data_IF_693229512127
#
_entry.id   IF_693229512127
#
_cell.length_a   1.000
_cell.length_b   1.000
_cell.length_c   1.000
_cell.angle_alpha   90.00
_cell.angle_beta   90.00
_cell.angle_gamma   90.00
#
_symmetry.space_group_name_H-M   'P 1'
#
loop_
_entity.id
_entity.type
_entity.pdbx_description
1 polymer ?
#
# COMPACT_ATOMS: atom_id res chain seq x y z
N UNK A 1 -8.62 100.18 23.77
CA UNK A 1 -7.33 99.73 24.35
C UNK A 1 -7.23 97.96 24.13
N UNK A 2 -6.22 97.81 23.80
CA UNK A 2 -5.93 96.62 23.37
C UNK A 2 -4.40 95.80 23.28
N UNK A 3 -3.81 95.37 23.99
CA UNK A 3 -2.50 94.71 23.87
C UNK A 3 -2.48 93.06 23.27
N UNK A 4 -1.86 93.17 22.27
CA UNK A 4 -0.98 91.97 21.65
C UNK A 4 -0.24 91.33 22.27
N UNK A 5 -0.33 90.07 21.61
CA UNK A 5 0.72 88.98 21.43
C UNK A 5 0.56 87.88 20.55
N UNK A 6 1.24 87.17 19.69
CA UNK A 6 2.65 87.38 19.78
C UNK A 6 3.55 86.25 19.35
N UNK A 7 3.61 85.53 18.85
CA UNK A 7 4.40 84.51 17.89
C UNK A 7 4.93 83.42 18.79
N UNK A 8 4.96 82.17 18.55
CA UNK A 8 6.03 80.90 17.91
C UNK A 8 5.67 79.46 17.83
N UNK A 9 5.78 78.91 16.80
CA UNK A 9 6.41 77.77 16.27
C UNK A 9 6.53 76.22 17.35
N UNK A 10 5.57 75.54 16.90
CA UNK A 10 6.08 74.17 17.47
C UNK A 10 5.56 73.31 16.04
N UNK A 11 5.85 72.73 15.04
CA UNK A 11 6.63 71.80 14.62
C UNK A 11 5.81 69.94 14.76
N UNK A 12 5.13 69.47 13.96
CA UNK A 12 5.57 68.07 12.89
C UNK A 12 5.49 66.75 13.77
N UNK A 13 4.62 65.97 13.69
CA UNK A 13 4.84 64.84 13.46
C UNK A 13 3.72 64.12 13.81
N UNK A 14 2.69 62.92 13.14
CA UNK A 14 1.83 62.05 13.31
C UNK A 14 2.10 61.11 14.06
N UNK A 15 1.04 61.12 15.31
CA UNK A 15 1.23 60.04 16.18
C UNK A 15 0.21 58.82 15.57
N UNK A 16 0.97 57.90 15.97
CA UNK A 16 0.82 55.97 15.58
C UNK A 16 -0.15 55.79 16.26
N UNK A 17 -1.45 55.14 15.86
CA UNK A 17 -2.58 54.93 17.03
C UNK A 17 -1.94 53.30 17.73
N UNK A 18 -1.71 53.83 18.55
CA UNK A 18 -1.76 52.48 20.04
C UNK A 18 -2.33 51.43 19.87
N UNK A 19 -1.84 50.36 19.49
CA UNK A 19 -2.41 49.28 19.59
C UNK A 19 -3.65 48.89 21.00
N UNK A 20 -4.81 48.42 21.45
CA UNK A 20 -5.72 48.35 22.49
C UNK A 20 -4.60 47.33 23.42
N UNK A 21 -5.40 47.61 25.03
CA UNK A 21 -4.50 46.77 26.09
C UNK A 21 -5.19 45.76 26.59
N UNK A 22 -3.99 44.63 26.85
CA UNK A 22 -4.50 43.37 26.68
C UNK A 22 -5.68 42.89 28.10
N UNK A 23 -6.24 43.83 28.08
CA UNK A 23 -7.60 43.86 29.51
C UNK A 23 -8.93 44.25 28.53
N UNK A 24 -9.37 44.02 27.23
CA UNK A 24 -10.05 44.05 26.75
C UNK A 24 -10.38 43.04 25.94
N UNK A 25 -9.95 41.77 25.92
CA UNK A 25 -9.91 40.47 25.49
C UNK A 25 -11.16 39.33 25.60
N UNK A 26 -12.18 40.16 26.63
CA UNK A 26 -12.67 39.49 27.11
C UNK A 26 -14.82 39.83 27.41
N UNK A 27 -14.63 40.57 26.60
CA UNK A 27 -16.31 40.96 26.74
C UNK A 27 -16.63 41.34 24.87
N UNK A 28 -16.71 40.62 24.12
CA UNK A 28 -16.88 40.51 23.05
C UNK A 28 -18.98 40.29 23.09
N UNK A 29 -19.21 40.87 22.82
CA UNK A 29 -21.00 40.54 23.42
C UNK A 29 -21.47 38.94 22.46
N UNK A 30 -22.11 38.74 23.32
CA UNK A 30 -22.47 37.11 22.36
C UNK A 30 -23.45 37.07 21.16
N UNK A 31 -24.18 38.25 20.73
CA UNK A 31 -24.80 38.79 19.87
C UNK A 31 -23.22 38.43 18.20
N UNK A 32 -22.27 39.05 18.64
CA UNK A 32 -21.25 39.50 17.73
C UNK A 32 -20.96 37.99 17.81
N UNK A 33 -20.35 37.30 18.89
CA UNK A 33 -19.99 36.07 18.60
C UNK A 33 -20.75 34.64 17.44
N UNK A 34 -21.94 34.98 17.87
CA UNK A 34 -23.25 34.12 17.36
C UNK A 34 -23.08 34.44 15.51
N UNK A 35 -22.58 35.69 15.22
CA UNK A 35 -22.70 36.03 13.76
C UNK A 35 -21.22 35.35 13.59
N UNK A 36 -20.08 35.39 13.97
CA UNK A 36 -18.66 35.06 13.62
C UNK A 36 -18.54 33.84 13.39
N UNK A 37 -19.39 33.25 14.31
CA UNK A 37 -19.44 31.31 14.15
C UNK A 37 -20.17 31.51 12.63
N UNK A 38 -21.19 31.84 12.69
CA UNK A 38 -22.14 31.77 11.41
C UNK A 38 -21.70 31.85 10.06
N UNK A 39 -20.82 33.50 10.17
CA UNK A 39 -19.81 33.34 9.36
C UNK A 39 -18.85 32.70 8.92
N UNK A 40 -18.26 32.16 9.75
CA UNK A 40 -16.99 30.82 9.93
C UNK A 40 -17.56 29.65 9.41
N UNK A 41 -19.11 29.30 9.80
CA UNK A 41 -19.58 27.86 9.08
C UNK A 41 -19.78 28.54 7.55
N UNK A 42 -20.16 29.49 6.97
CA UNK A 42 -20.36 29.59 6.02
C UNK A 42 -19.47 30.27 5.33
N UNK A 43 -18.30 30.46 5.49
CA UNK A 43 -17.01 30.18 4.88
C UNK A 43 -15.93 29.22 4.81
N UNK A 44 -16.21 28.18 5.38
CA UNK A 44 -15.91 26.77 5.93
C UNK A 44 -16.38 25.76 4.38
N UNK A 45 -17.88 26.22 4.16
CA UNK A 45 -19.04 25.55 3.75
C UNK A 45 -18.77 25.81 2.11
N UNK A 46 -18.78 27.45 2.39
CA UNK A 46 -18.40 27.99 0.70
C UNK A 46 -16.98 27.43 0.21
N UNK A 47 -15.71 26.94 1.20
CA UNK A 47 -14.74 27.08 0.46
C UNK A 47 -14.59 25.23 0.62
N UNK A 48 -14.64 24.77 1.30
CA UNK A 48 -15.33 23.14 0.72
C UNK A 48 -15.74 23.36 -0.56
N UNK A 49 -16.73 23.81 -0.74
CA UNK A 49 -17.57 23.99 -2.45
C UNK A 49 -16.14 24.71 -3.81
N UNK A 50 -15.62 25.40 -3.11
CA UNK A 50 -14.67 26.55 -3.81
C UNK A 50 -12.99 26.16 -4.00
N UNK A 51 -12.52 25.00 -3.05
CA UNK A 51 -11.32 24.60 -2.44
C UNK A 51 -11.20 23.88 -4.31
N UNK A 52 -10.45 23.86 -4.93
CA UNK A 52 -9.86 23.31 -6.45
C UNK A 52 -8.77 22.01 -5.24
N UNK A 53 -9.36 20.79 -6.08
CA UNK A 53 -8.22 19.83 -5.80
C UNK A 53 -7.06 19.97 -6.19
N UNK A 54 -6.51 20.77 -4.85
CA UNK A 54 -4.85 20.98 -5.34
C UNK A 54 -4.05 21.12 -3.40
N UNK A 55 -4.78 20.05 -2.59
CA UNK A 55 -3.66 19.47 -1.82
C UNK A 55 -4.35 17.89 -1.19
N UNK A 56 -4.69 17.41 -2.47
CA UNK A 56 -4.59 15.78 -2.07
C UNK A 56 -3.32 15.39 -2.32
N UNK A 57 -2.83 14.96 -1.24
CA UNK A 57 -1.58 13.92 -1.43
C UNK A 57 -2.34 12.92 -2.10
N UNK A 58 -1.24 11.98 -2.67
CA UNK A 58 -1.53 11.04 -3.34
C UNK A 58 -2.05 9.86 -3.03
N UNK A 59 -2.85 9.53 -1.42
CA UNK A 59 -3.75 8.96 -0.62
C UNK A 59 -5.48 8.75 -1.19
N UNK A 60 -5.21 10.76 -1.73
CA UNK A 60 -7.09 10.31 -1.48
C UNK A 60 -7.33 10.35 -2.73
N UNK A 61 -6.73 9.38 -3.91
CA UNK A 61 -7.49 9.12 -5.25
C UNK A 61 -7.66 7.65 -5.21
N UNK A 62 -7.28 7.03 -4.35
CA UNK A 62 -7.42 5.38 -3.98
C UNK A 62 -8.46 4.99 -3.03
N UNK A 63 -9.41 6.29 -2.13
CA UNK A 63 -10.79 5.90 -2.38
C UNK A 63 -11.81 5.98 -3.18
N UNK A 64 -11.77 6.40 -4.75
CA UNK A 64 -11.93 6.29 -5.53
C UNK A 64 -12.72 4.37 -5.52
N UNK A 65 -13.89 4.27 -5.64
CA UNK A 65 -14.51 2.64 -5.69
C UNK A 65 -13.31 2.45 -6.85
N UNK A 66 -12.22 1.29 -6.52
CA UNK A 66 -11.77 0.95 -7.59
C UNK A 66 -12.35 0.04 -8.64
N UNK A 67 -12.25 0.96 -9.48
CA UNK A 67 -13.16 0.60 -10.86
C UNK A 67 -12.91 -1.31 -11.17
N UNK A 68 -13.41 -1.93 -11.57
CA UNK A 68 -12.84 -3.07 -12.64
C UNK A 68 -11.85 -3.01 -13.21
N UNK A 69 -11.90 -1.93 -14.56
CA UNK A 69 -10.46 -1.41 -14.64
C UNK A 69 -9.44 -1.27 -14.25
N UNK A 70 -9.46 -0.77 -13.03
CA UNK A 70 -8.39 -0.61 -11.82
C UNK A 70 -7.42 -2.28 -11.74
N UNK A 71 -8.26 -2.27 -11.02
CA UNK A 71 -8.25 -4.09 -11.06
C UNK A 71 -7.56 -5.20 -11.94
N UNK A 72 -8.39 -5.27 -12.93
CA UNK A 72 -7.42 -5.25 -14.22
C UNK A 72 -6.07 -5.06 -14.66
N UNK A 73 -5.97 -3.78 -14.68
CA UNK A 73 -5.08 -3.20 -14.87
C UNK A 73 -3.52 -3.34 -13.85
N UNK A 74 -4.29 -3.70 -12.35
CA UNK A 74 -3.43 -4.45 -11.82
C UNK A 74 -2.99 -5.09 -11.48
N UNK A 75 -4.14 -6.83 -12.39
CA UNK A 75 -3.67 -7.73 -12.32
C UNK A 75 -2.38 -7.72 -13.72
N UNK A 76 -2.93 -7.03 -14.57
CA UNK A 76 -1.49 -7.11 -15.87
C UNK A 76 -0.41 -6.33 -15.36
N UNK A 77 -0.29 -5.36 -14.27
CA UNK A 77 1.05 -5.12 -13.88
C UNK A 77 1.33 -5.93 -12.65
N UNK A 78 1.01 -7.01 -12.62
CA UNK A 78 0.97 -7.83 -11.24
C UNK A 78 1.71 -9.37 -12.14
N UNK A 79 1.02 -9.39 -13.66
CA UNK A 79 1.34 -11.29 -14.49
C UNK A 79 2.45 -10.98 -15.02
N UNK A 80 3.02 -9.56 -15.18
CA UNK A 80 4.38 -9.45 -15.74
C UNK A 80 5.49 -10.03 -15.20
N UNK A 81 5.67 -9.28 -13.73
CA UNK A 81 6.62 -9.66 -12.98
C UNK A 81 6.57 -11.38 -12.20
N UNK A 82 5.28 -11.57 -11.76
CA UNK A 82 5.09 -13.06 -11.87
C UNK A 82 4.99 -14.09 -12.89
N UNK A 83 4.88 -13.78 -13.71
CA UNK A 83 4.94 -14.61 -15.11
C UNK A 83 6.48 -14.73 -15.61
N UNK A 84 7.07 -13.61 -15.46
CA UNK A 84 8.87 -13.69 -15.32
C UNK A 84 9.16 -14.74 -14.71
N UNK A 85 8.99 -14.89 -13.19
CA UNK A 85 9.15 -15.67 -12.12
C UNK A 85 9.01 -17.27 -12.50
N UNK A 86 7.85 -17.03 -13.19
CA UNK A 86 7.26 -18.45 -13.68
C UNK A 86 8.16 -18.82 -15.03
N UNK A 87 8.27 -18.29 -15.61
CA UNK A 87 9.34 -18.74 -16.49
C UNK A 87 10.69 -18.95 -16.27
N UNK A 88 11.50 -18.37 -15.74
CA UNK A 88 12.50 -18.34 -14.94
C UNK A 88 12.84 -19.68 -13.83
N UNK A 89 11.88 -20.10 -12.74
CA UNK A 89 11.54 -21.39 -12.47
C UNK A 89 11.41 -22.23 -13.53
N UNK A 90 10.87 -22.50 -14.16
CA UNK A 90 10.44 -23.32 -15.29
C UNK A 90 11.56 -23.72 -16.05
N UNK A 91 12.22 -22.68 -16.59
CA UNK A 91 14.30 -22.74 -17.11
C UNK A 91 14.74 -23.33 -16.03
N UNK A 92 14.68 -23.12 -15.01
CA UNK A 92 15.90 -23.32 -14.26
C UNK A 92 15.56 -24.93 -13.68
N UNK A 93 14.07 -25.50 -13.55
CA UNK A 93 13.95 -26.46 -13.53
C UNK A 93 14.72 -27.83 -14.44
N UNK A 94 14.27 -27.32 -15.65
CA UNK A 94 14.51 -27.57 -16.98
C UNK A 94 15.95 -28.08 -17.61
N UNK A 95 16.98 -26.82 -16.91
CA UNK A 95 17.90 -26.86 -16.92
C UNK A 95 18.80 -28.31 -15.58
N UNK A 96 18.07 -27.85 -14.73
CA UNK A 96 18.76 -28.57 -13.23
C UNK A 96 18.55 -30.44 -13.65
N UNK A 97 17.76 -30.41 -14.57
CA UNK A 97 17.26 -32.19 -14.73
C UNK A 97 17.90 -32.54 -16.52
N UNK A 98 18.60 -31.05 -17.24
CA UNK A 98 18.79 -31.78 -18.72
C UNK A 98 17.91 -31.98 -19.30
N UNK A 99 17.06 -31.16 -19.53
CA UNK A 99 15.19 -31.37 -20.32
C UNK A 99 15.29 -30.49 -21.33
N UNK A 100 15.06 -30.61 -22.45
CA UNK A 100 14.29 -29.59 -23.09
C UNK A 100 13.06 -28.82 -22.94
N UNK A 101 13.13 -27.52 -22.53
CA UNK A 101 11.48 -26.45 -22.38
C UNK A 101 11.13 -27.03 -23.53
N UNK A 102 9.38 -27.07 -23.46
CA UNK A 102 8.65 -27.48 -24.56
C UNK A 102 7.58 -25.99 -24.28
N UNK A 103 7.74 -25.72 -25.56
CA UNK A 103 6.79 -24.34 -25.32
C UNK A 103 5.29 -24.84 -25.07
N UNK A 104 4.90 -25.71 -25.32
CA UNK A 104 3.12 -25.91 -25.09
C UNK A 104 3.14 -26.18 -24.01
N UNK A 105 4.21 -26.77 -22.99
CA UNK A 105 4.07 -26.64 -21.62
C UNK A 105 4.07 -25.53 -20.92
N UNK A 106 4.72 -24.45 -21.33
CA UNK A 106 4.78 -23.52 -20.58
C UNK A 106 3.58 -22.53 -20.90
N UNK A 107 2.86 -22.72 -21.99
CA UNK A 107 1.65 -21.65 -22.15
C UNK A 107 0.70 -22.13 -21.28
N UNK A 108 0.53 -23.76 -21.24
CA UNK A 108 -0.01 -24.62 -20.47
C UNK A 108 -0.26 -24.17 -19.11
N UNK A 109 1.24 -24.17 -18.40
CA UNK A 109 1.11 -23.64 -17.16
C UNK A 109 1.27 -21.87 -16.96
N UNK A 110 1.09 -21.14 -17.71
CA UNK A 110 0.85 -19.85 -17.37
C UNK A 110 -0.45 -19.42 -17.34
N UNK A 111 -1.12 -20.40 -17.86
CA UNK A 111 -2.85 -20.82 -18.25
C UNK A 111 -3.74 -21.41 -16.70
N UNK A 112 -2.35 -22.47 -15.89
CA UNK A 112 -2.89 -22.93 -14.82
C UNK A 112 -2.46 -21.58 -13.58
N UNK A 113 -2.01 -20.40 -13.52
CA UNK A 113 -1.47 -19.33 -13.07
C UNK A 113 -2.73 -18.33 -13.33
N UNK A 114 -3.19 -17.95 -14.04
CA UNK A 114 -4.25 -16.98 -14.21
C UNK A 114 -5.33 -16.75 -12.90
N UNK A 115 -6.39 -18.56 -12.72
CA UNK A 115 -6.85 -18.38 -11.89
C UNK A 115 -6.66 -18.36 -10.43
N UNK A 116 -5.58 -18.57 -10.39
CA UNK A 116 -4.87 -18.75 -8.96
C UNK A 116 -4.32 -17.07 -8.72
N UNK A 117 -3.99 -16.15 -9.71
CA UNK A 117 -3.71 -15.21 -9.57
C UNK A 117 -5.10 -14.22 -9.76
N UNK A 118 -6.06 -14.21 -10.61
CA UNK A 118 -7.14 -13.84 -10.58
C UNK A 118 -8.07 -13.70 -8.96
N UNK A 119 -8.12 -15.22 -8.56
CA UNK A 119 -8.25 -15.22 -7.34
C UNK A 119 -7.68 -14.26 -6.39
N UNK A 120 -6.60 -14.63 -6.39
CA UNK A 120 -5.58 -13.56 -5.35
C UNK A 120 -5.65 -11.92 -5.39
N UNK A 121 -6.02 -11.05 -6.46
CA UNK A 121 -6.11 -9.92 -6.73
C UNK A 121 -7.63 -9.94 -6.54
N UNK A 122 -8.64 -10.87 -6.86
CA UNK A 122 -10.44 -10.34 -6.70
C UNK A 122 -10.02 -10.42 -4.74
N UNK A 123 -9.56 -11.86 -4.02
CA UNK A 123 -10.23 -11.12 -2.79
C UNK A 123 -8.77 -10.43 -2.33
N UNK A 124 -7.75 -9.79 -3.01
CA UNK A 124 -6.73 -8.74 -2.18
C UNK A 124 -7.03 -7.60 -3.03
N UNK A 125 -8.31 -6.79 -2.69
CA UNK A 125 -7.83 -5.62 -2.55
C UNK A 125 -7.46 -4.61 -1.65
N UNK A 126 -5.88 -3.66 -2.61
CA UNK A 126 -4.94 -3.51 -2.11
C UNK A 126 -4.77 -2.51 -0.37
N UNK A 127 -6.13 -1.97 -0.65
CA UNK A 127 -6.20 -0.77 1.08
C UNK A 127 -7.01 -1.54 1.93
N UNK A 128 -8.19 -2.23 1.55
CA UNK A 128 -9.17 -2.17 2.26
C UNK A 128 -9.30 -3.64 3.45
N UNK A 129 -8.18 -4.67 3.00
CA UNK A 129 -8.02 -5.65 3.75
C UNK A 129 -6.73 -6.15 4.85
N UNK A 130 -5.66 -5.33 4.32
CA UNK A 130 -4.27 -5.62 4.88
C UNK A 130 -4.53 -5.82 6.55
N UNK A 131 -5.85 -5.31 7.08
CA UNK A 131 -5.96 -5.02 8.26
C UNK A 131 -6.73 -6.44 9.25
N UNK A 132 -7.13 -7.25 8.12
CA UNK A 132 -7.93 -8.69 8.00
C UNK A 132 -6.94 -9.19 8.96
N UNK A 133 -6.86 -9.39 9.93
CA UNK A 133 -5.66 -10.25 10.87
C UNK A 133 -6.03 -11.99 9.93
N UNK A 134 -7.32 -12.36 9.51
CA UNK A 134 -7.85 -13.43 8.92
C UNK A 134 -7.11 -13.74 7.39
N UNK A 135 -6.98 -12.76 6.70
CA UNK A 135 -6.39 -12.74 5.47
C UNK A 135 -4.78 -12.79 5.42
N UNK A 136 -4.25 -12.19 6.68
CA UNK A 136 -2.62 -12.40 6.73
C UNK A 136 -2.77 -13.44 7.44
N UNK A 137 -3.48 -14.48 8.08
CA UNK A 137 -3.28 -15.67 9.04
C UNK A 137 -3.50 -16.56 7.58
N UNK A 138 -4.19 -16.59 6.98
CA UNK A 138 -4.50 -17.51 5.36
C UNK A 138 -3.40 -17.55 4.49
N UNK A 139 -2.78 -16.10 4.06
CA UNK A 139 -1.67 -16.11 3.61
C UNK A 139 -0.33 -16.77 4.71
N UNK A 140 -0.42 -16.59 5.54
CA UNK A 140 0.59 -17.79 6.22
C UNK A 140 0.44 -18.77 6.28
N UNK A 141 -0.64 -19.07 5.89
CA UNK A 141 -1.06 -20.62 6.20
C UNK A 141 -0.59 -21.39 4.48
N UNK A 142 -0.79 -20.61 3.73
CA UNK A 142 -0.79 -19.92 2.53
C UNK A 142 0.60 -20.94 2.39
N UNK A 143 1.96 -20.00 2.74
CA UNK A 143 3.32 -19.54 2.75
C UNK A 143 4.05 -20.47 3.44
N UNK A 144 3.22 -21.27 4.12
CA UNK A 144 3.93 -22.22 5.49
C UNK A 144 3.52 -23.51 4.64
N UNK A 145 2.27 -23.81 3.74
CA UNK A 145 2.13 -25.10 3.17
C UNK A 145 2.63 -25.21 1.76
N UNK A 146 2.70 -23.86 1.37
CA UNK A 146 3.29 -24.05 -0.14
C UNK A 146 4.92 -23.83 -0.22
N UNK A 147 5.70 -23.54 0.90
CA UNK A 147 7.41 -23.68 1.23
C UNK A 147 7.07 -25.02 1.53
N UNK A 148 6.53 -25.50 2.63
CA UNK A 148 7.02 -27.42 3.10
C UNK A 148 6.52 -28.50 2.47
N UNK A 149 5.57 -27.55 1.08
CA UNK A 149 5.23 -28.59 -0.21
C UNK A 149 5.94 -28.41 -0.51
N UNK A 150 6.92 -27.01 -1.42
CA UNK A 150 7.63 -27.05 -2.24
C UNK A 150 8.75 -28.03 -1.73
N UNK A 151 9.33 -27.78 -0.89
CA UNK A 151 10.88 -28.68 -0.57
C UNK A 151 10.62 -29.99 -0.63
N UNK A 152 9.50 -30.65 0.20
CA UNK A 152 8.98 -31.82 0.09
C UNK A 152 8.88 -32.57 -1.20
N UNK A 153 8.27 -31.69 -2.24
CA UNK A 153 8.29 -32.39 -3.72
C UNK A 153 9.99 -31.89 -4.11
N UNK A 154 10.42 -30.94 -4.05
CA UNK A 154 11.62 -31.20 -4.73
C UNK A 154 12.78 -32.10 -4.04
N UNK A 155 12.39 -32.74 -2.95
CA UNK A 155 13.78 -33.68 -2.59
C UNK A 155 13.34 -35.18 -2.70
N UNK A 156 11.65 -35.43 -2.43
CA UNK A 156 10.85 -36.69 -2.51
C UNK A 156 10.57 -37.25 -3.98
N UNK A 157 9.95 -36.42 -4.54
CA UNK A 157 9.20 -37.07 -5.68
C UNK A 157 9.91 -37.34 -6.84
N UNK A 158 9.44 -38.06 -8.16
CA UNK A 158 10.46 -37.71 -9.33
C UNK A 158 9.91 -36.84 -10.20
N UNK A 159 11.68 -36.79 -10.86
CA UNK A 159 11.96 -35.79 -11.60
C UNK A 159 10.19 -35.06 -12.35
N UNK A 160 9.37 -35.29 -12.84
CA UNK A 160 8.54 -35.55 -13.86
C UNK A 160 7.75 -34.50 -12.76
N UNK A 161 7.28 -34.72 -11.99
CA UNK A 161 6.55 -34.18 -10.96
C UNK A 161 7.25 -32.78 -10.16
N UNK A 162 8.32 -33.37 -10.16
CA UNK A 162 8.83 -32.15 -9.93
C UNK A 162 9.12 -30.78 -10.60
N UNK A 163 9.23 -30.98 -11.73
CA UNK A 163 9.18 -30.09 -13.25
C UNK A 163 7.89 -29.60 -13.43
N UNK A 164 6.65 -30.21 -13.46
CA UNK A 164 4.95 -30.20 -13.55
C UNK A 164 4.75 -29.13 -12.10
N UNK A 165 5.42 -29.33 -10.88
CA UNK A 165 4.67 -28.80 -9.53
C UNK A 165 5.48 -27.81 -9.49
N UNK A 166 7.36 -27.60 -9.17
CA UNK A 166 7.65 -26.43 -8.54
C UNK A 166 7.66 -25.37 -9.51
N UNK A 167 7.55 -24.93 -10.19
CA UNK A 167 7.80 -23.32 -11.05
C UNK A 167 6.40 -23.29 -10.38
N UNK A 168 5.27 -23.53 -10.44
CA UNK A 168 3.49 -23.32 -9.98
C UNK A 168 3.66 -23.03 -8.52
N UNK A 169 4.41 -23.92 -7.82
CA UNK A 169 4.00 -23.69 -6.12
C UNK A 169 5.60 -22.81 -5.54
N UNK A 170 6.56 -22.85 -6.11
CA UNK A 170 7.41 -21.56 -6.13
C UNK A 170 6.83 -20.19 -5.99
N UNK A 171 6.22 -19.97 -7.31
CA UNK A 171 5.70 -18.95 -7.67
C UNK A 171 4.70 -18.31 -6.49
N UNK A 172 3.39 -19.10 -6.39
CA UNK A 172 2.67 -18.81 -5.35
C UNK A 172 3.46 -18.75 -3.60
N UNK A 173 4.25 -19.45 -3.80
CA UNK A 173 5.15 -19.27 -2.55
C UNK A 173 5.53 -17.86 -2.54
N UNK A 174 6.31 -17.61 -2.88
CA UNK A 174 6.51 -16.30 -3.42
C UNK A 174 5.67 -14.77 -3.39
N UNK A 175 4.81 -15.17 -3.99
CA UNK A 175 3.64 -14.12 -4.00
C UNK A 175 3.07 -14.45 -2.68
N UNK A 176 3.14 -15.11 -1.74
CA UNK A 176 2.60 -15.36 -0.79
C UNK A 176 3.14 -14.46 0.52
N UNK A 177 4.49 -14.43 0.52
CA UNK A 177 5.65 -13.94 1.21
C UNK A 177 5.68 -12.44 0.80
N UNK A 178 5.34 -12.41 -0.13
CA UNK A 178 5.38 -10.63 -0.69
C UNK A 178 4.13 -9.99 -0.32
N UNK A 179 3.37 -10.50 0.10
CA UNK A 179 1.83 -9.98 0.52
C UNK A 179 1.61 -9.84 2.04
N UNK A 180 2.55 -11.02 2.68
CA UNK A 180 2.98 -11.14 4.05
C UNK A 180 3.58 -9.72 4.77
N UNK A 181 3.00 -9.37 5.81
CA UNK A 181 3.77 -8.36 6.77
C UNK A 181 4.83 -9.00 7.36
N UNK A 182 5.96 -8.18 7.22
CA UNK A 182 7.51 -8.15 6.87
C UNK A 182 7.54 -9.46 8.19
N UNK A 183 7.03 -8.73 9.74
CA UNK A 183 7.22 -10.18 10.97
C UNK A 183 6.58 -11.22 10.81
N UNK A 184 5.41 -11.44 9.74
CA UNK A 184 4.92 -12.46 9.87
C UNK A 184 5.66 -13.35 8.63
N UNK A 185 6.03 -12.74 7.74
CA UNK A 185 7.12 -13.56 6.50
C UNK A 185 8.33 -13.90 6.88
N UNK A 186 9.12 -13.11 7.57
CA UNK A 186 9.81 -13.61 8.28
C UNK A 186 9.50 -15.13 9.21
N UNK A 187 8.94 -14.55 9.55
CA UNK A 187 8.15 -15.94 10.98
C UNK A 187 8.11 -17.05 10.07
N UNK A 188 7.45 -16.98 9.07
CA UNK A 188 6.97 -17.65 8.15
C UNK A 188 8.31 -18.81 7.61
N UNK A 189 9.40 -17.97 7.13
CA UNK A 189 10.72 -18.42 6.36
C UNK A 189 11.23 -19.01 7.56
N UNK A 190 11.25 -18.74 8.62
CA UNK A 190 11.81 -19.43 10.01
C UNK A 190 11.50 -20.60 10.34
N UNK A 191 9.85 -20.69 10.31
CA UNK A 191 9.10 -21.98 10.26
C UNK A 191 9.45 -22.99 9.31
N UNK A 192 9.35 -22.83 8.19
CA UNK A 192 9.94 -23.07 7.19
C UNK A 192 11.26 -24.06 6.97
N UNK A 193 12.26 -23.01 7.12
CA UNK A 193 13.37 -23.77 7.45
C UNK A 193 13.75 -24.52 8.69
N UNK A 194 12.94 -24.08 9.57
CA UNK A 194 13.19 -25.02 11.16
C UNK A 194 12.39 -26.39 10.79
N UNK A 195 11.50 -26.21 10.37
CA UNK A 195 10.95 -27.69 9.98
C UNK A 195 12.29 -28.33 8.49
N UNK A 196 12.46 -28.01 7.98
CA UNK A 196 13.30 -28.58 7.01
C UNK A 196 14.42 -29.06 7.98
N UNK A 197 15.31 -28.09 8.52
CA UNK A 197 16.05 -28.51 9.09
C UNK A 197 15.65 -29.93 10.33
N UNK A 198 14.39 -29.93 10.96
CA UNK A 198 14.33 -30.46 11.73
C UNK A 198 13.67 -32.26 10.66
N UNK A 199 13.63 -31.76 9.67
CA UNK A 199 13.26 -33.12 8.94
C UNK A 199 14.63 -34.11 8.10
N UNK A 200 15.53 -33.44 8.38
CA UNK A 200 16.64 -33.59 7.66
C UNK A 200 16.67 -33.45 6.46
N UNK A 201 15.82 -33.34 5.72
CA UNK A 201 15.96 -32.74 4.22
C UNK A 201 17.04 -31.84 3.87
N UNK A 202 17.81 -32.92 2.93
CA UNK A 202 19.19 -31.92 2.01
C UNK A 202 18.96 -31.12 1.15
N UNK A 203 18.89 -29.76 1.56
CA UNK A 203 19.41 -28.68 0.81
C UNK A 203 20.76 -29.21 -0.18
N UNK A 204 20.30 -29.91 -0.61
CA UNK A 204 21.73 -30.55 -1.72
C UNK A 204 20.82 -29.49 -3.14
N UNK A 205 21.36 -28.65 -3.45
CA UNK A 205 21.16 -28.05 -5.33
C UNK A 205 22.12 -28.88 -6.00
#
# INVERSE_FOLDING_TARGET
MAPKKGVKKQTSKPDIPTGPRPSEILDIPESEQRRLIQQSELFKNAASLTAPELDRGPEADSAKAATLGDEIFNLFLLIIPFGSLLLMMDILIHQQYTQTPTFKGEVSRMTEMLPIFAILIFYTPPDRYKHLAFYQAFLFLISLSAGGRLIWVVNKSNYLRVMRQTPALATVWVYAVWELNLAAAVASLVLVGGWVWYTGLKMVF
#
